data_IF_563428393325
#
_entry.id   IF_563428393325
#
_cell.length_a   1.000
_cell.length_b   1.000
_cell.length_c   1.000
_cell.angle_alpha   90.00
_cell.angle_beta   90.00
_cell.angle_gamma   90.00
#
_symmetry.space_group_name_H-M   'P 1'
#
loop_
_entity.id
_entity.type
_entity.pdbx_description
1 polymer ?
#
# COMPACT_ATOMS: atom_id res chain seq x y z
N UNK A 1 -0.77 4.83 -63.64
CA UNK A 1 0.31 5.50 -62.99
C UNK A 1 -0.31 6.83 -61.58
N UNK A 2 -1.58 7.41 -61.72
CA UNK A 2 -1.77 8.41 -60.79
C UNK A 2 -2.88 7.96 -59.42
N UNK A 3 -2.88 6.84 -59.23
CA UNK A 3 -3.40 6.00 -58.31
C UNK A 3 -2.70 5.19 -57.43
N UNK A 4 -1.18 4.94 -57.90
CA UNK A 4 -0.18 4.33 -57.10
C UNK A 4 0.08 5.02 -56.24
N UNK A 5 0.25 6.80 -56.12
CA UNK A 5 1.19 7.53 -54.92
C UNK A 5 -0.31 7.63 -54.05
N UNK A 6 -1.87 7.65 -54.14
CA UNK A 6 -2.69 7.79 -53.59
C UNK A 6 -3.16 6.41 -52.38
N UNK A 7 -2.58 5.18 -52.71
CA UNK A 7 -2.43 4.00 -52.26
C UNK A 7 -1.01 4.17 -51.39
N UNK A 8 0.04 4.34 -51.53
CA UNK A 8 1.09 4.35 -50.84
C UNK A 8 1.01 5.19 -49.42
N UNK A 9 0.09 6.50 -50.32
CA UNK A 9 -0.35 7.34 -48.96
C UNK A 9 -1.39 6.94 -47.75
N UNK A 10 -2.67 6.02 -48.24
CA UNK A 10 -3.42 5.24 -47.41
C UNK A 10 -2.30 4.48 -46.38
N UNK A 11 -1.49 3.47 -46.68
CA UNK A 11 -0.68 2.65 -46.52
C UNK A 11 0.19 3.20 -45.08
N UNK A 12 0.89 4.50 -45.53
CA UNK A 12 1.63 4.58 -44.39
C UNK A 12 0.99 5.89 -43.75
N UNK A 13 -0.23 6.26 -43.76
CA UNK A 13 -0.94 6.96 -42.68
C UNK A 13 -1.67 5.96 -41.66
N UNK A 14 -2.59 4.71 -42.28
CA UNK A 14 -3.38 3.97 -41.43
C UNK A 14 -2.51 2.98 -40.68
N UNK A 15 -0.91 3.05 -40.25
CA UNK A 15 -0.30 2.05 -39.22
C UNK A 15 -0.02 3.26 -38.05
N UNK A 16 -0.18 4.75 -38.49
CA UNK A 16 0.28 5.32 -37.52
C UNK A 16 -0.94 5.56 -36.21
N UNK A 17 -1.87 5.43 -36.26
CA UNK A 17 -2.96 5.20 -35.65
C UNK A 17 -2.90 3.84 -34.50
N UNK A 18 -2.48 3.02 -35.02
CA UNK A 18 -2.42 1.44 -33.96
C UNK A 18 -1.42 1.41 -33.22
N UNK A 19 -0.61 2.50 -33.23
CA UNK A 19 0.62 2.63 -32.52
C UNK A 19 0.26 3.48 -30.59
N UNK A 20 -0.97 3.62 -30.75
CA UNK A 20 -1.59 4.37 -29.70
C UNK A 20 -2.02 2.63 -28.73
N UNK A 21 -0.79 2.37 -28.05
CA UNK A 21 -1.00 0.82 -27.31
C UNK A 21 -0.96 1.53 -26.04
N UNK A 22 -2.22 1.65 -25.67
CA UNK A 22 -3.04 2.06 -24.51
C UNK A 22 -2.21 1.67 -23.12
N UNK A 23 -1.68 1.87 -23.05
CA UNK A 23 -0.65 1.67 -21.18
C UNK A 23 -1.36 1.86 -20.63
N UNK A 24 -1.70 0.38 -19.86
CA UNK A 24 -2.58 0.13 -18.56
C UNK A 24 -1.78 0.92 -17.13
N UNK A 25 -2.56 1.52 -17.17
CA UNK A 25 -2.27 2.67 -16.30
C UNK A 25 -2.48 1.97 -14.64
N UNK A 26 -2.95 1.47 -14.29
CA UNK A 26 -3.20 0.38 -13.15
C UNK A 26 -2.13 -0.39 -13.41
N UNK A 27 -0.83 -0.81 -11.96
CA UNK A 27 -0.08 -1.94 -11.94
C UNK A 27 -0.51 -2.55 -10.40
N UNK A 28 -0.93 -3.74 -10.12
CA UNK A 28 -1.29 -4.07 -8.84
C UNK A 28 -0.23 -5.06 -8.62
N UNK A 29 0.77 -4.51 -7.18
CA UNK A 29 1.85 -5.10 -6.77
C UNK A 29 1.01 -5.78 -4.92
N UNK A 30 0.83 -7.27 -5.30
CA UNK A 30 0.07 -8.18 -4.55
C UNK A 30 1.62 -7.64 -3.10
N UNK A 31 0.63 -7.20 -1.58
CA UNK A 31 1.85 -7.47 -0.73
C UNK A 31 0.54 -8.55 0.41
N UNK A 32 1.44 -9.40 0.76
CA UNK A 32 0.52 -10.43 1.44
C UNK A 32 0.27 -9.73 3.05
N UNK A 33 0.96 -8.90 3.34
CA UNK A 33 1.40 -8.60 4.59
C UNK A 33 0.19 -7.64 4.75
N UNK A 34 -0.26 -6.66 3.99
CA UNK A 34 -0.69 -5.44 4.18
C UNK A 34 -1.96 -5.31 3.20
N UNK A 35 -1.99 -6.09 2.14
CA UNK A 35 -2.57 -6.16 0.82
C UNK A 35 -1.94 -5.14 -0.12
N UNK A 36 -2.58 -5.53 -1.85
CA UNK A 36 -2.19 -5.17 -2.50
C UNK A 36 -1.61 -3.41 -3.09
N UNK A 37 -0.81 -3.19 -2.99
CA UNK A 37 -0.79 -1.47 -3.39
C UNK A 37 -0.77 -1.43 -4.89
N UNK A 38 -1.33 -0.57 -5.10
CA UNK A 38 -2.08 0.65 -6.72
C UNK A 38 -1.31 1.53 -6.94
N UNK A 39 -0.30 0.75 -8.19
CA UNK A 39 0.73 2.25 -8.77
C UNK A 39 -0.17 2.60 -10.07
N UNK A 40 -0.51 4.23 -9.95
CA UNK A 40 -0.96 4.31 -11.48
C UNK A 40 0.12 5.27 -12.07
N UNK A 41 0.02 4.81 -13.67
CA UNK A 41 0.95 5.64 -14.37
C UNK A 41 0.34 7.22 -14.70
N UNK A 42 -0.56 7.60 -14.66
CA UNK A 42 -1.06 8.44 -14.99
C UNK A 42 -1.09 9.73 -14.04
N UNK A 43 -0.97 9.17 -12.75
CA UNK A 43 -0.75 9.93 -11.70
C UNK A 43 0.69 10.35 -11.91
N UNK A 44 1.36 9.75 -12.14
CA UNK A 44 3.27 9.44 -12.07
C UNK A 44 3.68 10.18 -13.23
N UNK A 45 3.01 10.16 -14.46
CA UNK A 45 3.36 10.72 -15.46
C UNK A 45 3.42 12.16 -15.44
N UNK A 46 2.11 13.04 -15.02
CA UNK A 46 1.57 14.15 -14.91
C UNK A 46 3.00 14.69 -14.11
N UNK A 47 2.79 13.94 -12.91
CA UNK A 47 4.14 14.52 -11.89
C UNK A 47 5.32 14.81 -12.59
N UNK A 48 6.36 13.82 -13.67
CA UNK A 48 7.31 13.27 -14.22
C UNK A 48 7.16 13.92 -15.78
N UNK A 49 6.34 14.36 -16.01
CA UNK A 49 6.38 14.96 -17.77
C UNK A 49 6.88 14.55 -18.29
N UNK A 50 6.02 13.40 -18.62
CA UNK A 50 5.53 12.08 -19.35
C UNK A 50 7.11 11.46 -20.18
N UNK A 51 8.04 11.08 -18.92
CA UNK A 51 8.85 10.49 -19.75
C UNK A 51 9.17 9.37 -19.35
N UNK A 52 9.05 8.29 -19.88
CA UNK A 52 9.08 6.76 -19.67
C UNK A 52 10.58 6.27 -19.16
N UNK A 53 11.70 6.68 -20.11
CA UNK A 53 13.12 6.53 -19.42
C UNK A 53 13.26 6.65 -17.95
N UNK A 54 12.92 8.21 -17.42
CA UNK A 54 12.64 8.32 -16.06
C UNK A 54 12.77 7.36 -15.08
N UNK A 55 11.99 6.44 -15.10
CA UNK A 55 11.44 4.88 -14.38
C UNK A 55 12.03 3.83 -15.50
N UNK A 56 11.59 3.22 -16.90
CA UNK A 56 11.92 2.36 -17.35
C UNK A 56 13.18 2.20 -18.59
N UNK A 57 14.68 1.43 -18.33
CA UNK A 57 14.32 -0.01 -17.38
C UNK A 57 15.62 0.83 -16.42
N UNK A 58 15.53 1.37 -15.95
CA UNK A 58 16.53 2.75 -14.57
C UNK A 58 16.29 1.52 -13.65
N UNK A 59 14.58 1.98 -13.18
CA UNK A 59 14.07 2.07 -11.77
C UNK A 59 13.52 0.33 -11.80
N UNK A 60 12.22 0.37 -12.96
CA UNK A 60 11.56 -0.75 -13.25
C UNK A 60 11.49 -1.34 -14.64
N UNK A 61 11.62 -2.71 -14.86
CA UNK A 61 11.61 -3.24 -15.99
C UNK A 61 10.04 -3.43 -16.63
N UNK A 62 9.91 -2.86 -17.83
CA UNK A 62 8.60 -2.69 -18.73
C UNK A 62 7.54 -3.63 -18.35
N UNK A 63 8.66 -5.10 -18.35
CA UNK A 63 8.55 -6.47 -18.07
C UNK A 63 7.95 -7.05 -16.37
N UNK A 64 6.32 -6.70 -15.98
CA UNK A 64 6.64 -7.00 -14.60
C UNK A 64 7.19 -8.10 -14.02
N UNK A 65 6.70 -9.44 -14.48
CA UNK A 65 7.25 -10.58 -14.05
C UNK A 65 9.34 -10.83 -13.64
N UNK A 66 9.74 -9.61 -14.78
CA UNK A 66 11.28 -9.45 -14.33
C UNK A 66 11.58 -8.58 -12.97
N UNK A 67 10.27 -7.81 -12.59
CA UNK A 67 10.92 -6.83 -11.40
C UNK A 67 11.29 -7.91 -9.90
N UNK A 68 12.39 -7.46 -9.75
CA UNK A 68 12.23 -7.92 -8.01
C UNK A 68 11.07 -7.65 -7.05
N UNK A 69 11.09 -8.50 -6.15
CA UNK A 69 10.75 -7.90 -5.02
C UNK A 69 11.57 -7.22 -4.46
N UNK A 70 10.54 -6.17 -4.11
CA UNK A 70 11.62 -5.06 -2.78
C UNK A 70 10.61 -4.79 -1.35
N UNK A 71 11.76 -4.84 -0.57
CA UNK A 71 11.20 -4.68 1.03
C UNK A 71 10.87 -3.08 1.28
N UNK A 72 9.85 -2.43 1.89
CA UNK A 72 10.44 -1.09 2.44
C UNK A 72 11.56 -0.79 2.81
N UNK A 73 12.64 -2.06 3.60
CA UNK A 73 13.87 -1.22 3.86
C UNK A 73 14.56 -1.45 2.47
N UNK A 74 14.37 -2.07 1.83
CA UNK A 74 15.21 -1.40 0.26
C UNK A 74 14.87 -0.22 -0.53
N UNK A 75 13.43 0.41 -0.51
CA UNK A 75 13.20 1.46 -0.62
C UNK A 75 13.23 2.56 -0.16
N UNK A 76 13.83 2.77 1.19
CA UNK A 76 14.32 3.59 2.32
C UNK A 76 15.63 3.47 1.82
N UNK A 77 17.08 2.18 1.12
CA UNK A 77 17.47 2.85 0.79
C UNK A 77 17.86 2.82 -0.81
N UNK A 78 17.01 3.89 -1.23
CA UNK A 78 16.41 4.14 -2.51
C UNK A 78 16.11 3.47 -3.91
N UNK A 79 15.77 2.39 -3.90
CA UNK A 79 15.48 0.92 -4.79
C UNK A 79 13.70 1.55 -4.49
N UNK A 80 13.48 1.06 -5.96
CA UNK A 80 11.83 0.83 -6.47
C UNK A 80 11.26 2.40 -6.24
N UNK A 81 9.92 1.91 -5.45
CA UNK A 81 9.45 3.42 -5.36
C UNK A 81 9.96 4.27 -4.67
N UNK A 82 10.96 4.06 -3.32
CA UNK A 82 12.08 5.01 -2.61
C UNK A 82 13.18 5.72 -3.69
N UNK A 83 13.31 5.35 -4.98
CA UNK A 83 14.71 5.96 -5.75
C UNK A 83 13.67 7.73 -5.62
N UNK A 84 12.54 7.47 -6.17
CA UNK A 84 11.22 9.04 -6.04
C UNK A 84 11.29 9.62 -4.45
N UNK A 85 10.23 8.49 -3.81
CA UNK A 85 9.64 8.67 -2.61
C UNK A 85 10.86 8.50 -1.73
N UNK A 86 11.48 9.45 -1.28
CA UNK A 86 12.69 10.00 -0.20
C UNK A 86 12.59 10.72 0.29
N UNK A 87 11.37 11.77 0.54
CA UNK A 87 11.48 13.11 1.09
C UNK A 87 11.78 14.31 0.53
N UNK A 88 12.72 14.17 -0.49
CA UNK A 88 13.11 14.76 -1.37
C UNK A 88 12.65 15.44 -2.63
N UNK A 89 12.07 13.94 -3.53
CA UNK A 89 11.61 14.27 -5.03
C UNK A 89 10.19 14.25 -4.54
N UNK A 90 9.43 12.91 -3.56
CA UNK A 90 7.90 13.26 -3.47
C UNK A 90 8.28 12.46 -1.89
N UNK A 91 7.06 12.65 -1.23
CA UNK A 91 7.02 12.41 -0.23
C UNK A 91 7.74 10.77 0.29
N UNK A 92 8.34 10.70 1.47
CA UNK A 92 8.83 9.60 1.98
C UNK A 92 8.19 8.50 2.06
N UNK A 93 8.86 7.31 1.67
CA UNK A 93 8.48 5.89 1.60
C UNK A 93 8.23 5.31 3.44
N UNK A 94 9.44 6.10 4.62
CA UNK A 94 9.31 5.84 5.77
C UNK A 94 7.91 6.80 6.36
N UNK A 95 7.15 7.57 5.84
CA UNK A 95 5.77 8.05 6.44
C UNK A 95 5.03 7.83 5.50
N UNK A 96 3.84 8.52 5.94
CA UNK A 96 2.14 8.44 4.87
C UNK A 96 1.77 6.89 3.97
N UNK A 97 2.21 6.10 5.19
CA UNK A 97 1.81 4.46 4.55
C UNK A 97 1.10 4.18 4.03
N UNK A 98 -0.56 4.78 4.40
CA UNK A 98 -1.95 4.92 3.84
C UNK A 98 -2.03 4.89 2.49
N UNK A 99 -0.66 6.09 1.73
CA UNK A 99 -0.86 6.67 0.43
C UNK A 99 -1.01 5.88 -0.50
N UNK A 100 -0.24 4.38 0.17
CA UNK A 100 0.10 3.46 -0.97
C UNK A 100 -0.23 2.47 -0.81
N UNK A 101 -0.24 1.65 0.80
CA UNK A 101 -1.12 0.81 1.51
C UNK A 101 -2.51 0.79 2.03
N UNK A 102 -3.18 -0.06 1.78
CA UNK A 102 -4.45 -0.15 2.41
C UNK A 102 -4.58 -0.63 3.64
N UNK A 103 -5.51 0.22 4.66
CA UNK A 103 -5.75 0.45 6.00
C UNK A 103 -7.43 0.14 5.80
N UNK A 104 -7.50 -0.83 6.84
CA UNK A 104 -8.88 -1.54 6.84
C UNK A 104 -8.82 -2.06 8.42
N UNK A 105 -10.77 -1.77 8.47
CA UNK A 105 -10.59 -2.72 10.04
C UNK A 105 -10.39 -4.07 10.10
N UNK A 106 -9.59 -4.57 11.60
CA UNK A 106 -9.23 -6.06 11.65
C UNK A 106 -10.83 -6.68 12.29
N UNK A 107 -11.17 -7.25 11.90
CA UNK A 107 -12.27 -8.15 13.12
C UNK A 107 -11.53 -9.48 13.44
N UNK A 108 -11.40 -9.76 14.76
CA UNK A 108 -10.72 -11.14 15.25
C UNK A 108 -11.80 -12.03 15.65
N UNK A 109 -11.94 -13.09 15.10
CA UNK A 109 -13.11 -13.74 15.37
C UNK A 109 -12.51 -14.81 17.08
N UNK A 110 -13.32 -14.39 17.89
CA UNK A 110 -12.78 -14.63 19.35
C UNK A 110 -13.94 -15.70 19.67
N UNK A 111 -13.72 -17.17 19.38
CA UNK A 111 -14.93 -18.09 20.28
C UNK A 111 -15.43 -17.76 21.64
N UNK A 112 -16.65 -17.98 21.68
CA UNK A 112 -17.50 -17.91 23.16
C UNK A 112 -17.59 -16.64 23.43
N UNK A 113 -16.87 -15.15 22.86
CA UNK A 113 -16.78 -13.60 23.11
C UNK A 113 -17.15 -13.01 22.31
N UNK A 114 -17.81 -13.86 21.17
CA UNK A 114 -18.40 -12.51 19.92
C UNK A 114 -17.23 -12.23 19.54
N UNK A 115 -17.14 -11.08 18.15
CA UNK A 115 -16.02 -10.68 16.83
C UNK A 115 -15.78 -9.81 17.55
N UNK A 116 -14.50 -9.62 17.38
CA UNK A 116 -13.79 -8.49 17.96
C UNK A 116 -13.14 -7.84 16.92
N UNK A 117 -14.16 -6.07 16.93
CA UNK A 117 -13.79 -5.50 15.96
C UNK A 117 -12.09 -3.99 16.08
N UNK A 118 -11.48 -4.36 15.53
CA UNK A 118 -10.31 -2.85 15.43
C UNK A 118 -10.44 -2.22 14.68
N UNK A 119 -10.55 -0.88 14.59
CA UNK A 119 -10.70 0.38 13.53
C UNK A 119 -9.65 1.05 13.41
N UNK A 120 -8.85 0.71 12.08
CA UNK A 120 -7.81 1.88 11.77
C UNK A 120 -7.93 3.37 11.96
N UNK A 121 -8.97 3.49 11.32
CA UNK A 121 -9.97 5.36 11.81
C UNK A 121 -9.73 5.74 12.49
N UNK A 122 -10.53 5.07 13.66
CA UNK A 122 -10.36 5.57 14.63
C UNK A 122 -9.39 5.71 15.84
N UNK A 123 -8.03 5.12 15.28
CA UNK A 123 -6.98 5.02 15.97
C UNK A 123 -6.03 6.11 15.56
N UNK A 124 -5.76 5.82 13.65
CA UNK A 124 -5.03 6.56 13.10
C UNK A 124 -5.06 8.39 12.63
N UNK A 125 -7.09 8.65 13.68
CA UNK A 125 -6.91 10.02 14.30
C UNK A 125 -6.13 10.59 15.30
N UNK A 126 -5.59 9.69 15.79
CA UNK A 126 -4.65 10.07 17.14
C UNK A 126 -3.10 9.39 16.97
N UNK A 127 -2.92 8.37 16.58
CA UNK A 127 -1.73 8.00 16.39
C UNK A 127 -1.31 7.61 15.10
N UNK A 128 0.53 7.86 14.72
CA UNK A 128 1.10 7.74 13.61
C UNK A 128 1.11 6.66 13.19
N UNK A 129 1.08 5.82 12.09
CA UNK A 129 1.59 3.91 12.13
C UNK A 129 2.98 3.65 12.80
N UNK A 130 3.84 4.72 12.66
CA UNK A 130 5.11 3.78 13.86
C UNK A 130 4.79 3.88 15.05
N UNK A 131 3.71 4.17 16.06
CA UNK A 131 3.39 4.32 17.35
C UNK A 131 3.04 2.65 17.48
N UNK A 132 2.62 2.01 16.79
CA UNK A 132 1.75 0.65 16.47
C UNK A 132 2.66 -0.20 15.74
N UNK A 133 3.63 0.13 14.45
CA UNK A 133 3.68 -0.96 13.54
C UNK A 133 5.59 -0.52 13.94
N UNK A 134 6.40 -1.52 13.25
CA UNK A 134 5.94 -3.13 13.51
C UNK A 134 6.07 -3.22 14.96
N UNK A 135 6.25 -2.44 15.99
CA UNK A 135 6.29 -2.41 17.46
C UNK A 135 5.48 -3.59 18.29
N UNK A 136 4.33 -2.83 18.35
CA UNK A 136 3.24 -3.37 19.17
C UNK A 136 2.44 -4.22 18.37
N UNK A 137 2.49 -4.18 16.67
CA UNK A 137 1.53 -5.54 16.09
C UNK A 137 2.56 -5.23 14.74
N UNK A 138 2.84 -6.12 14.56
CA UNK A 138 3.16 -6.51 12.75
C UNK A 138 2.29 -6.34 11.62
N UNK A 139 2.96 -5.61 10.84
CA UNK A 139 1.53 -5.09 9.88
C UNK A 139 1.29 -6.70 8.98
N UNK A 140 1.04 -7.42 9.17
CA UNK A 140 0.36 -8.43 8.78
C UNK A 140 -0.37 -9.87 9.12
N UNK A 141 -1.31 -9.62 8.86
CA UNK A 141 -2.39 -10.40 8.86
C UNK A 141 -2.11 -11.80 9.52
N UNK A 142 -3.06 -12.02 10.07
CA UNK A 142 -3.38 -13.13 11.11
C UNK A 142 -1.51 -13.31 12.07
N UNK A 143 -1.07 -12.57 12.45
CA UNK A 143 0.26 -12.41 12.80
C UNK A 143 -0.06 -11.98 14.15
N UNK A 144 -0.78 -11.15 14.47
CA UNK A 144 -0.71 -10.84 15.77
C UNK A 144 -2.22 -11.48 16.55
N UNK A 145 -1.82 -12.06 17.77
CA UNK A 145 -2.69 -12.68 18.15
C UNK A 145 -2.23 -12.65 19.22
N UNK A 146 -3.43 -12.15 20.37
CA UNK A 146 -3.12 -11.96 21.77
C UNK A 146 -4.10 -12.52 22.79
N UNK A 147 -4.25 -13.15 23.72
CA UNK A 147 -5.24 -13.10 25.04
C UNK A 147 -5.83 -12.04 25.87
N UNK A 148 -6.65 -11.88 26.93
CA UNK A 148 -7.29 -10.99 27.44
C UNK A 148 -6.12 -10.81 28.57
N UNK A 149 -5.55 -11.77 29.02
CA UNK A 149 -4.51 -11.81 30.06
C UNK A 149 -3.34 -11.42 29.93
N UNK A 150 -2.91 -12.09 28.59
CA UNK A 150 -2.10 -11.06 28.13
C UNK A 150 -1.56 -9.61 28.01
N UNK A 151 -3.13 -9.26 27.13
CA UNK A 151 -3.55 -7.85 27.21
C UNK A 151 -3.03 -6.90 28.56
N UNK A 152 -3.91 -7.35 29.68
CA UNK A 152 -3.78 -6.84 30.88
C UNK A 152 -2.19 -6.85 31.82
N UNK A 153 -1.25 -7.86 30.90
CA UNK A 153 -0.17 -7.79 31.29
C UNK A 153 0.81 -6.62 30.15
N UNK A 154 0.06 -5.92 29.28
CA UNK A 154 0.57 -4.22 28.91
C UNK A 154 1.05 -5.13 27.06
N UNK A 155 0.21 -6.43 26.84
CA UNK A 155 0.52 -7.05 25.44
C UNK A 155 -1.03 -6.26 24.55
N UNK A 156 -0.32 -6.10 23.39
CA UNK A 156 -1.49 -6.03 22.51
C UNK A 156 -2.45 -5.20 22.44
N UNK A 157 -3.51 -5.13 22.47
CA UNK A 157 -4.25 -3.61 22.93
C UNK A 157 -4.02 -2.87 23.94
N UNK A 158 -3.70 -3.77 25.12
CA UNK A 158 -3.53 -3.30 26.41
C UNK A 158 -2.21 -3.00 26.57
N UNK A 159 -0.97 -2.73 25.39
CA UNK A 159 0.17 -2.10 25.79
C UNK A 159 -0.66 -0.04 25.68
N UNK A 160 -1.89 0.13 25.84
CA UNK A 160 -2.60 1.15 25.32
C UNK A 160 -3.82 1.24 26.21
N UNK A 161 -4.73 0.26 26.13
CA UNK A 161 -6.12 0.13 26.90
C UNK A 161 -5.18 -0.68 28.12
N UNK A 162 -4.98 0.18 29.13
CA UNK A 162 -4.24 -0.33 30.76
C UNK A 162 -5.25 0.89 31.60
N UNK A 163 -5.90 1.52 31.14
CA UNK A 163 -7.26 1.83 31.72
C UNK A 163 -6.31 3.83 32.56
N UNK A 164 -5.05 4.41 31.89
CA UNK A 164 -4.28 5.32 31.86
C UNK A 164 -4.03 5.66 30.59
N UNK A 165 -3.73 5.25 29.51
CA UNK A 165 -3.58 6.29 28.08
C UNK A 165 -4.72 6.00 27.59
N UNK A 166 -5.76 4.78 27.89
CA UNK A 166 -7.00 4.33 27.18
C UNK A 166 -7.48 3.79 28.39
N UNK A 167 -9.01 3.41 27.92
CA UNK A 167 -9.69 2.51 28.88
C UNK A 167 -8.89 1.11 29.06
N UNK A 168 -9.60 0.58 29.78
CA UNK A 168 -8.77 -0.92 30.63
C UNK A 168 -9.86 -1.77 29.47
N UNK A 169 -8.87 -2.92 29.55
CA UNK A 169 -8.84 -4.31 28.64
C UNK A 169 -9.95 -4.94 29.64
N UNK A 170 -9.77 -4.63 31.05
CA UNK A 170 -10.55 -5.33 31.76
C UNK A 170 -12.18 -4.84 31.99
N UNK A 171 -12.49 -4.06 31.30
CA UNK A 171 -13.80 -3.60 31.44
C UNK A 171 -14.37 -3.54 30.45
N UNK A 172 -15.88 -3.11 29.99
CA UNK A 172 -16.43 -2.47 28.55
C UNK A 172 -16.37 -3.47 27.51
N UNK A 173 -16.34 -4.74 27.40
CA UNK A 173 -16.01 -5.54 26.56
C UNK A 173 -17.15 -5.39 25.27
N UNK A 174 -17.69 -4.87 25.62
CA UNK A 174 -19.31 -4.50 24.21
C UNK A 174 -18.45 -3.40 23.12
N UNK A 175 -17.48 -2.77 23.67
CA UNK A 175 -16.33 -1.78 22.99
C UNK A 175 -15.72 -2.03 22.02
N UNK A 176 -15.29 -3.16 22.04
CA UNK A 176 -14.24 -3.83 21.34
C UNK A 176 -15.27 -5.36 20.56
N UNK A 177 -16.10 -6.21 21.51
CA UNK A 177 -16.49 -7.28 21.08
C UNK A 177 -18.09 -7.28 20.92
N UNK A 178 -18.45 -7.73 19.78
CA UNK A 178 -19.98 -7.64 19.27
C UNK A 178 -20.45 -8.89 20.22
N UNK A 179 -20.90 -8.92 21.20
CA UNK A 179 -21.54 -9.96 22.37
C UNK A 179 -22.81 -10.03 21.91
#
# INVERSE_FOLDING_TARGET
MKYRWLIVALLVLLPSAVCARWIKDQVVMPVEATGPVVFSHNNHLEAVGKNCPSCHNAIFNIVVKKNPVFTMADMAQGKSCGACHNGTRAFSVKDDCSLCHPTRDIVFKVPDAGDATFSHEVHTGLYGCGECHPGIFKPAQGKNTATMTEMEGGRSCGACHDGNTAFTVGENCETCHAM
#
